data_IF_716245919932
#
_entry.id   IF_716245919932
#
_cell.length_a   1.000
_cell.length_b   1.000
_cell.length_c   1.000
_cell.angle_alpha   90.00
_cell.angle_beta   90.00
_cell.angle_gamma   90.00
#
_symmetry.space_group_name_H-M   'P 1'
#
loop_
_entity.id
_entity.type
_entity.pdbx_description
1 polymer ?
2 non-polymer ?
3 non-polymer ?
4 water ?
#
# COMPACT_ATOMS: atom_id res chain seq x y z
N UNK A 16 -26.93 -11.55 -17.79
CA UNK A 16 -25.94 -10.64 -18.35
C UNK A 16 -25.14 -11.33 -19.45
N UNK A 17 -24.48 -10.56 -20.31
CA UNK A 17 -23.67 -11.14 -21.37
C UNK A 17 -22.33 -11.68 -20.88
N UNK A 18 -21.93 -11.39 -19.65
CA UNK A 18 -20.56 -11.66 -19.20
C UNK A 18 -20.54 -12.78 -18.17
N UNK A 19 -19.60 -13.72 -18.36
CA UNK A 19 -19.32 -14.82 -17.40
C UNK A 19 -20.53 -15.69 -17.11
N UNK A 20 -21.40 -15.88 -18.11
CA UNK A 20 -22.54 -16.78 -17.95
C UNK A 20 -22.11 -18.24 -17.91
N UNK A 21 -20.98 -18.58 -18.55
CA UNK A 21 -20.47 -19.94 -18.59
C UNK A 21 -19.13 -19.96 -17.87
N UNK A 22 -19.15 -20.35 -16.61
CA UNK A 22 -17.96 -20.54 -15.77
C UNK A 22 -18.32 -21.55 -14.69
N UNK A 23 -18.71 -22.75 -15.13
CA UNK A 23 -19.19 -23.78 -14.21
C UNK A 23 -18.12 -24.23 -13.23
N UNK A 24 -16.85 -24.25 -13.65
CA UNK A 24 -15.78 -24.66 -12.77
C UNK A 24 -14.89 -23.45 -12.44
N UNK A 25 -13.80 -23.70 -11.76
CA UNK A 25 -12.80 -22.67 -11.62
C UNK A 25 -13.04 -21.74 -10.44
N UNK A 26 -12.06 -20.88 -10.22
CA UNK A 26 -11.83 -20.31 -8.91
C UNK A 26 -11.30 -18.89 -9.07
N UNK A 27 -11.57 -18.06 -8.07
CA UNK A 27 -11.39 -16.62 -8.19
C UNK A 27 -10.71 -16.10 -6.92
N UNK A 28 -9.68 -15.27 -7.09
CA UNK A 28 -8.89 -14.76 -5.97
C UNK A 28 -8.79 -13.26 -6.09
N UNK A 29 -8.75 -12.58 -4.92
CA UNK A 29 -8.45 -11.16 -4.83
C UNK A 29 -6.94 -10.98 -4.92
N UNK A 30 -6.48 -9.98 -5.70
CA UNK A 30 -5.08 -9.60 -5.72
C UNK A 30 -5.01 -8.18 -5.15
N UNK A 31 -4.22 -7.98 -4.09
CA UNK A 31 -4.01 -6.62 -3.56
C UNK A 31 -2.57 -6.21 -3.79
N UNK A 32 -2.36 -4.99 -4.27
CA UNK A 32 -1.04 -4.50 -4.60
C UNK A 32 -0.74 -3.21 -3.86
N UNK A 33 0.51 -3.08 -3.39
CA UNK A 33 1.05 -1.83 -2.85
C UNK A 33 1.50 -0.88 -3.93
N UNK A 34 1.43 -1.29 -5.20
CA UNK A 34 2.13 -0.58 -6.27
C UNK A 34 1.25 -0.53 -7.50
N UNK A 35 0.83 0.66 -7.89
CA UNK A 35 0.16 0.77 -9.17
C UNK A 35 1.15 0.57 -10.33
N UNK A 36 2.44 0.92 -10.15
CA UNK A 36 3.42 0.62 -11.19
C UNK A 36 3.51 -0.88 -11.48
N UNK A 37 3.41 -1.71 -10.44
CA UNK A 37 3.43 -3.15 -10.66
C UNK A 37 2.25 -3.58 -11.52
N UNK A 38 1.07 -3.00 -11.27
CA UNK A 38 -0.08 -3.34 -12.09
C UNK A 38 0.16 -2.95 -13.55
N UNK A 39 0.69 -1.73 -13.76
CA UNK A 39 1.00 -1.29 -15.12
C UNK A 39 1.90 -2.30 -15.83
N UNK A 40 2.92 -2.77 -15.12
CA UNK A 40 3.84 -3.74 -15.71
C UNK A 40 3.14 -5.06 -16.02
N UNK A 41 2.26 -5.50 -15.11
CA UNK A 41 1.46 -6.69 -15.32
C UNK A 41 0.60 -6.57 -16.56
N UNK A 42 -0.02 -5.41 -16.77
CA UNK A 42 -0.86 -5.22 -17.95
C UNK A 42 0.02 -5.21 -19.21
N UNK A 43 1.19 -4.59 -19.13
CA UNK A 43 2.05 -4.47 -20.30
C UNK A 43 2.59 -5.83 -20.74
N UNK A 44 3.01 -6.67 -19.79
CA UNK A 44 3.71 -7.90 -20.12
C UNK A 44 2.93 -9.16 -19.80
N UNK A 45 1.72 -9.03 -19.27
CA UNK A 45 0.85 -10.17 -18.98
C UNK A 45 1.55 -11.19 -18.06
N UNK A 46 2.05 -10.69 -16.92
CA UNK A 46 2.65 -11.53 -15.89
C UNK A 46 2.32 -10.95 -14.52
N UNK A 47 2.43 -11.78 -13.49
CA UNK A 47 2.23 -11.31 -12.13
C UNK A 47 3.09 -12.15 -11.20
N UNK A 48 3.12 -11.73 -9.93
CA UNK A 48 3.88 -12.41 -8.89
C UNK A 48 3.27 -11.99 -7.56
N UNK A 49 3.14 -12.93 -6.62
CA UNK A 49 2.62 -12.62 -5.29
C UNK A 49 3.73 -12.84 -4.24
N UNK A 50 3.34 -12.85 -2.97
CA UNK A 50 4.23 -13.33 -1.93
C UNK A 50 4.52 -14.81 -2.14
N UNK A 51 5.42 -15.36 -1.32
CA UNK A 51 5.63 -16.81 -1.42
C UNK A 51 4.37 -17.58 -1.05
N UNK A 52 3.70 -17.14 0.03
CA UNK A 52 2.48 -17.82 0.46
C UNK A 52 1.36 -17.66 -0.59
N UNK A 53 1.21 -16.46 -1.16
CA UNK A 53 0.19 -16.26 -2.16
C UNK A 53 0.48 -16.98 -3.46
N UNK A 54 1.76 -17.04 -3.85
CA UNK A 54 2.15 -17.82 -5.02
C UNK A 54 1.78 -19.29 -4.85
N UNK A 55 2.06 -19.83 -3.66
CA UNK A 55 1.74 -21.22 -3.38
C UNK A 55 0.24 -21.47 -3.45
N UNK A 56 -0.56 -20.54 -2.93
CA UNK A 56 -2.02 -20.68 -3.01
C UNK A 56 -2.51 -20.64 -4.44
N UNK A 57 -2.02 -19.68 -5.24
CA UNK A 57 -2.50 -19.61 -6.61
C UNK A 57 -1.98 -20.79 -7.42
N UNK A 58 -0.75 -21.19 -7.17
CA UNK A 58 -0.15 -22.32 -7.89
C UNK A 58 -0.97 -23.58 -7.67
N UNK A 59 -1.30 -23.87 -6.40
CA UNK A 59 -2.12 -25.04 -6.07
C UNK A 59 -3.47 -24.99 -6.78
N UNK A 60 -4.12 -23.82 -6.80
CA UNK A 60 -5.41 -23.74 -7.46
C UNK A 60 -5.28 -23.93 -8.96
N UNK A 61 -4.26 -23.33 -9.56
CA UNK A 61 -4.06 -23.46 -11.01
C UNK A 61 -3.79 -24.91 -11.40
N UNK A 62 -2.90 -25.57 -10.67
CA UNK A 62 -2.50 -26.94 -11.00
C UNK A 62 -3.65 -27.93 -10.76
N UNK A 63 -4.35 -27.79 -9.63
CA UNK A 63 -5.48 -28.67 -9.37
C UNK A 63 -6.62 -28.44 -10.35
N UNK A 64 -6.70 -27.26 -10.96
CA UNK A 64 -7.70 -27.00 -11.98
C UNK A 64 -7.50 -27.89 -13.20
N UNK A 65 -6.25 -28.23 -13.52
CA UNK A 65 -5.92 -29.11 -14.64
C UNK A 65 -6.61 -28.67 -15.93
N UNK A 66 -6.70 -27.35 -16.11
CA UNK A 66 -7.28 -26.82 -17.33
C UNK A 66 -8.77 -27.00 -17.48
N UNK A 67 -9.46 -27.48 -16.45
CA UNK A 67 -10.90 -27.71 -16.51
C UNK A 67 -11.73 -26.43 -16.38
N UNK A 68 -11.13 -25.33 -15.90
CA UNK A 68 -11.85 -24.08 -15.77
C UNK A 68 -10.89 -22.92 -15.56
N UNK A 69 -11.40 -21.70 -15.52
CA UNK A 69 -10.51 -20.54 -15.35
C UNK A 69 -10.21 -20.21 -13.90
N UNK A 70 -8.98 -19.78 -13.66
CA UNK A 70 -8.60 -19.14 -12.40
C UNK A 70 -8.58 -17.65 -12.70
N UNK A 71 -9.50 -16.89 -12.11
CA UNK A 71 -9.58 -15.45 -12.33
C UNK A 71 -9.00 -14.67 -11.14
N UNK A 72 -8.49 -13.47 -11.42
CA UNK A 72 -7.83 -12.63 -10.42
C UNK A 72 -8.50 -11.25 -10.46
N UNK A 73 -8.97 -10.78 -9.31
CA UNK A 73 -9.63 -9.48 -9.20
C UNK A 73 -8.64 -8.53 -8.55
N UNK A 74 -8.15 -7.56 -9.30
CA UNK A 74 -7.03 -6.72 -8.88
C UNK A 74 -7.52 -5.45 -8.19
N UNK A 75 -6.79 -5.03 -7.15
CA UNK A 75 -7.10 -3.77 -6.48
C UNK A 75 -5.84 -3.21 -5.84
N UNK A 76 -5.60 -1.92 -6.04
CA UNK A 76 -4.46 -1.24 -5.41
C UNK A 76 -4.85 -0.85 -3.99
N UNK A 77 -4.03 -1.24 -3.01
CA UNK A 77 -4.25 -0.88 -1.62
C UNK A 77 -4.53 0.61 -1.45
N UNK A 78 -5.63 0.92 -0.76
CA UNK A 78 -5.98 2.31 -0.49
C UNK A 78 -6.61 3.06 -1.63
N UNK A 79 -6.79 2.44 -2.80
CA UNK A 79 -7.28 3.18 -3.95
C UNK A 79 -8.80 3.36 -3.92
N UNK A 80 -9.49 2.60 -3.09
CA UNK A 80 -10.95 2.67 -3.07
C UNK A 80 -11.63 2.08 -4.29
N UNK A 81 -10.90 1.37 -5.16
CA UNK A 81 -11.53 0.81 -6.33
C UNK A 81 -10.77 -0.42 -6.80
N UNK A 82 -11.49 -1.34 -7.45
CA UNK A 82 -10.84 -2.44 -8.12
C UNK A 82 -10.40 -1.91 -9.48
N UNK A 83 -9.32 -2.48 -10.03
CA UNK A 83 -8.80 -1.93 -11.27
C UNK A 83 -8.85 -2.91 -12.45
N UNK A 84 -9.36 -4.12 -12.26
CA UNK A 84 -9.65 -4.97 -13.40
C UNK A 84 -9.54 -6.43 -13.04
N UNK A 85 -9.52 -7.25 -14.10
CA UNK A 85 -9.66 -8.69 -14.02
C UNK A 85 -8.68 -9.33 -14.98
N UNK A 86 -7.97 -10.35 -14.51
CA UNK A 86 -7.07 -11.13 -15.37
C UNK A 86 -7.30 -12.61 -15.09
N UNK A 87 -6.97 -13.43 -16.08
CA UNK A 87 -7.01 -14.87 -15.94
C UNK A 87 -5.59 -15.38 -15.73
N UNK A 88 -5.43 -16.28 -14.77
CA UNK A 88 -4.14 -16.90 -14.58
C UNK A 88 -3.88 -17.84 -15.75
N UNK A 89 -2.64 -17.83 -16.29
CA UNK A 89 -2.39 -18.52 -17.55
C UNK A 89 -1.17 -19.44 -17.52
N UNK A 90 -0.56 -19.66 -16.37
CA UNK A 90 0.53 -20.62 -16.26
C UNK A 90 0.69 -20.99 -14.79
N UNK A 91 1.44 -22.06 -14.55
CA UNK A 91 1.89 -22.34 -13.20
C UNK A 91 2.92 -21.29 -12.77
N UNK A 92 3.25 -21.33 -11.49
CA UNK A 92 4.24 -20.41 -10.93
C UNK A 92 5.63 -20.93 -11.25
N UNK A 93 6.50 -20.02 -11.65
CA UNK A 93 7.92 -20.26 -11.82
C UNK A 93 8.62 -19.52 -10.70
N UNK A 94 9.22 -20.26 -9.76
CA UNK A 94 9.75 -19.65 -8.55
C UNK A 94 11.18 -19.12 -8.70
N UNK A 95 11.90 -19.49 -9.77
CA UNK A 95 13.29 -19.08 -9.95
C UNK A 95 13.39 -18.22 -11.21
N UNK A 96 13.32 -16.89 -11.03
CA UNK A 96 13.30 -15.94 -12.11
C UNK A 96 14.12 -14.72 -11.74
N UNK A 97 14.28 -13.82 -12.72
CA UNK A 97 15.08 -12.63 -12.54
C UNK A 97 14.61 -11.82 -11.33
N UNK A 98 15.54 -11.48 -10.43
CA UNK A 98 15.17 -10.69 -9.28
C UNK A 98 14.95 -9.23 -9.64
N UNK A 99 14.31 -8.50 -8.73
CA UNK A 99 14.27 -7.05 -8.80
C UNK A 99 13.54 -6.47 -9.98
N UNK A 100 12.59 -7.19 -10.57
CA UNK A 100 11.85 -6.62 -11.71
C UNK A 100 10.59 -5.86 -11.28
N UNK A 101 10.18 -5.97 -10.02
CA UNK A 101 8.99 -5.30 -9.51
C UNK A 101 9.40 -4.16 -8.58
N UNK A 102 8.39 -3.50 -8.02
CA UNK A 102 8.66 -2.30 -7.23
C UNK A 102 9.43 -2.62 -5.95
N UNK A 103 9.37 -3.86 -5.49
CA UNK A 103 10.22 -4.33 -4.41
C UNK A 103 10.86 -5.66 -4.79
N UNK A 104 12.03 -5.93 -4.21
CA UNK A 104 12.70 -7.20 -4.44
C UNK A 104 11.96 -8.37 -3.80
N UNK A 105 11.09 -8.11 -2.83
CA UNK A 105 10.41 -9.20 -2.12
C UNK A 105 9.37 -9.94 -2.97
N UNK A 106 9.03 -9.48 -4.17
CA UNK A 106 8.17 -10.29 -5.04
C UNK A 106 9.10 -11.14 -5.90
N UNK A 107 9.21 -12.44 -5.58
CA UNK A 107 10.11 -13.37 -6.25
C UNK A 107 9.28 -14.39 -7.04
N UNK A 108 9.59 -14.56 -8.32
CA UNK A 108 8.91 -15.53 -9.15
C UNK A 108 8.01 -14.87 -10.18
N UNK A 109 7.29 -15.72 -10.92
CA UNK A 109 6.52 -15.20 -12.05
C UNK A 109 5.48 -16.24 -12.48
N UNK A 110 4.29 -15.77 -12.86
CA UNK A 110 3.38 -16.59 -13.64
C UNK A 110 2.70 -15.71 -14.67
N UNK A 111 2.22 -16.34 -15.74
CA UNK A 111 1.56 -15.62 -16.81
C UNK A 111 0.12 -15.34 -16.44
N UNK A 112 -0.38 -14.20 -16.91
CA UNK A 112 -1.80 -13.86 -16.81
C UNK A 112 -2.25 -13.37 -18.17
N UNK A 113 -3.56 -13.24 -18.33
CA UNK A 113 -4.17 -12.58 -19.47
C UNK A 113 -5.18 -11.57 -18.93
N UNK A 114 -4.90 -10.28 -19.09
CA UNK A 114 -5.84 -9.27 -18.63
C UNK A 114 -7.09 -9.26 -19.51
N UNK A 115 -8.25 -9.19 -18.87
CA UNK A 115 -9.54 -9.21 -19.53
C UNK A 115 -10.22 -7.85 -19.47
N UNK A 116 -10.33 -7.28 -18.27
CA UNK A 116 -10.82 -5.92 -18.11
C UNK A 116 -9.74 -5.10 -17.42
N UNK A 117 -9.49 -3.91 -17.95
CA UNK A 117 -8.70 -2.89 -17.28
C UNK A 117 -9.65 -1.72 -17.11
N UNK A 118 -10.14 -1.53 -15.88
CA UNK A 118 -11.09 -0.47 -15.61
C UNK A 118 -11.27 -0.31 -14.12
N UNK A 119 -11.42 0.93 -13.68
CA UNK A 119 -11.58 1.22 -12.27
C UNK A 119 -13.06 1.10 -11.92
N UNK A 120 -13.36 0.30 -10.92
CA UNK A 120 -14.72 0.12 -10.42
C UNK A 120 -14.73 0.49 -8.95
N UNK A 121 -15.49 1.51 -8.55
CA UNK A 121 -15.46 1.97 -7.15
C UNK A 121 -15.91 0.87 -6.19
N UNK A 122 -15.29 0.84 -5.00
CA UNK A 122 -15.68 -0.16 -4.02
C UNK A 122 -17.14 -0.06 -3.62
N UNK A 123 -17.75 1.12 -3.77
CA UNK A 123 -19.17 1.27 -3.45
C UNK A 123 -20.04 0.31 -4.25
N UNK A 124 -19.61 -0.03 -5.47
CA UNK A 124 -20.37 -0.94 -6.32
C UNK A 124 -20.24 -2.38 -5.90
N UNK A 125 -19.27 -2.72 -5.05
CA UNK A 125 -18.99 -4.10 -4.72
C UNK A 125 -19.12 -4.44 -3.24
N UNK A 126 -19.17 -3.45 -2.35
CA UNK A 126 -18.99 -3.71 -0.93
C UNK A 126 -20.18 -4.44 -0.29
N UNK A 127 -21.31 -4.55 -0.97
CA UNK A 127 -22.42 -5.31 -0.40
C UNK A 127 -22.34 -6.80 -0.74
N UNK A 128 -21.27 -7.23 -1.40
CA UNK A 128 -21.00 -8.65 -1.60
C UNK A 128 -20.09 -9.15 -0.49
N UNK A 129 -20.56 -10.12 0.29
CA UNK A 129 -19.86 -10.59 1.47
C UNK A 129 -19.35 -12.01 1.26
N UNK A 130 -18.23 -12.32 1.89
CA UNK A 130 -17.56 -13.60 1.72
C UNK A 130 -17.88 -14.51 2.90
N UNK A 131 -18.69 -15.56 2.66
CA UNK A 131 -19.03 -16.46 3.75
C UNK A 131 -17.81 -17.23 4.25
N UNK A 132 -16.75 -17.32 3.44
CA UNK A 132 -15.52 -17.95 3.90
C UNK A 132 -14.57 -16.96 4.60
N UNK A 133 -14.94 -15.69 4.69
CA UNK A 133 -14.11 -14.71 5.37
C UNK A 133 -14.97 -13.94 6.39
N UNK A 134 -15.63 -14.69 7.27
CA UNK A 134 -16.42 -14.10 8.36
C UNK A 134 -17.45 -13.11 7.85
N UNK A 135 -18.00 -13.38 6.66
CA UNK A 135 -19.04 -12.54 6.04
C UNK A 135 -18.58 -11.09 5.88
N UNK A 136 -17.26 -10.87 5.73
CA UNK A 136 -16.73 -9.52 5.50
C UNK A 136 -16.96 -9.10 4.06
N UNK A 137 -17.14 -7.80 3.81
CA UNK A 137 -17.25 -7.33 2.43
C UNK A 137 -16.07 -7.78 1.59
N UNK A 138 -16.35 -8.13 0.33
CA UNK A 138 -15.29 -8.57 -0.59
C UNK A 138 -14.25 -7.46 -0.76
N UNK A 139 -14.68 -6.20 -0.60
CA UNK A 139 -13.79 -5.05 -0.71
C UNK A 139 -12.85 -4.91 0.48
N UNK A 140 -12.98 -5.77 1.49
CA UNK A 140 -12.10 -5.74 2.65
C UNK A 140 -11.14 -6.92 2.66
N UNK A 141 -10.92 -7.53 1.50
CA UNK A 141 -10.10 -8.73 1.42
C UNK A 141 -8.61 -8.38 1.42
N UNK A 142 -7.81 -9.34 1.85
CA UNK A 142 -6.37 -9.27 1.69
C UNK A 142 -5.94 -10.03 0.43
N UNK A 143 -4.65 -9.90 0.09
CA UNK A 143 -4.09 -10.50 -1.12
C UNK A 143 -4.25 -12.02 -1.12
N UNK A 144 -4.70 -12.56 -2.26
CA UNK A 144 -5.00 -13.97 -2.53
C UNK A 144 -6.10 -14.55 -1.64
N UNK A 145 -6.95 -13.70 -1.06
CA UNK A 145 -8.23 -14.14 -0.51
C UNK A 145 -9.03 -14.84 -1.61
N UNK A 146 -9.44 -16.10 -1.40
CA UNK A 146 -10.26 -16.76 -2.40
C UNK A 146 -11.72 -16.34 -2.25
N UNK A 147 -12.41 -16.19 -3.37
CA UNK A 147 -13.80 -15.75 -3.41
C UNK A 147 -14.68 -16.96 -3.72
N UNK A 148 -15.71 -17.26 -2.92
CA UNK A 148 -16.65 -18.31 -3.31
C UNK A 148 -17.23 -18.06 -4.69
N UNK A 149 -17.42 -19.15 -5.45
CA UNK A 149 -17.69 -19.03 -6.88
C UNK A 149 -18.94 -18.19 -7.14
N UNK A 150 -19.98 -18.35 -6.32
CA UNK A 150 -21.20 -17.60 -6.59
C UNK A 150 -21.05 -16.11 -6.28
N UNK A 151 -20.26 -15.75 -5.27
CA UNK A 151 -19.95 -14.34 -5.04
C UNK A 151 -19.03 -13.80 -6.14
N UNK A 152 -18.10 -14.64 -6.62
CA UNK A 152 -17.18 -14.20 -7.66
C UNK A 152 -17.92 -13.87 -8.95
N UNK A 153 -18.92 -14.67 -9.31
CA UNK A 153 -19.71 -14.36 -10.50
C UNK A 153 -20.34 -12.98 -10.36
N UNK A 154 -20.93 -12.69 -9.21
CA UNK A 154 -21.54 -11.38 -8.98
C UNK A 154 -20.51 -10.26 -9.16
N UNK A 155 -19.30 -10.43 -8.59
CA UNK A 155 -18.28 -9.38 -8.72
C UNK A 155 -17.89 -9.22 -10.17
N UNK A 156 -17.56 -10.34 -10.83
CA UNK A 156 -17.10 -10.29 -12.22
C UNK A 156 -18.12 -9.61 -13.12
N UNK A 157 -19.41 -9.90 -12.92
CA UNK A 157 -20.42 -9.29 -13.80
C UNK A 157 -20.57 -7.80 -13.52
N UNK A 158 -20.41 -7.40 -12.26
CA UNK A 158 -20.47 -5.98 -11.96
C UNK A 158 -19.31 -5.24 -12.61
N UNK A 159 -18.10 -5.80 -12.48
CA UNK A 159 -16.95 -5.16 -13.11
C UNK A 159 -17.13 -5.11 -14.62
N UNK A 160 -17.46 -6.25 -15.22
CA UNK A 160 -17.61 -6.34 -16.67
C UNK A 160 -18.56 -5.28 -17.20
N UNK A 161 -19.70 -5.07 -16.54
CA UNK A 161 -20.74 -4.21 -17.09
C UNK A 161 -20.64 -2.76 -16.65
N UNK A 162 -19.77 -2.45 -15.69
CA UNK A 162 -19.75 -1.12 -15.09
C UNK A 162 -19.41 -0.05 -16.10
N UNK A 163 -20.04 1.11 -15.96
CA UNK A 163 -19.78 2.21 -16.89
C UNK A 163 -19.64 3.55 -16.18
N UNK B 15 26.82 6.98 26.72
CA UNK B 15 27.33 6.29 25.53
C UNK B 15 26.86 6.92 24.22
N UNK B 16 25.55 6.91 23.95
CA UNK B 16 25.00 7.68 22.84
C UNK B 16 23.88 8.54 23.42
N UNK B 17 24.22 9.80 23.71
CA UNK B 17 23.28 10.75 24.30
C UNK B 17 22.85 11.82 23.30
N UNK B 18 23.01 11.55 22.00
CA UNK B 18 22.73 12.56 20.99
C UNK B 18 21.27 13.00 21.04
N UNK B 19 20.34 12.06 20.95
CA UNK B 19 18.94 12.45 20.80
C UNK B 19 18.34 12.96 22.11
N UNK B 20 18.81 12.46 23.25
CA UNK B 20 18.32 12.97 24.53
C UNK B 20 18.49 14.48 24.64
N UNK B 21 19.50 15.04 23.96
CA UNK B 21 19.76 16.48 24.00
C UNK B 21 19.02 17.25 22.90
N UNK B 22 18.03 16.66 22.25
CA UNK B 22 17.23 17.37 21.26
C UNK B 22 16.27 18.31 21.97
N UNK B 23 16.38 19.62 21.70
CA UNK B 23 15.61 20.62 22.41
C UNK B 23 14.29 20.99 21.74
N UNK B 24 14.26 21.07 20.41
CA UNK B 24 13.11 21.56 19.67
C UNK B 24 12.83 20.64 18.49
N UNK B 25 11.75 20.95 17.80
CA UNK B 25 11.41 20.09 16.67
C UNK B 25 10.09 19.37 16.93
N UNK B 26 9.41 19.04 15.83
CA UNK B 26 8.16 18.31 15.87
C UNK B 26 8.25 17.11 14.92
N UNK B 27 7.54 16.03 15.25
CA UNK B 27 7.76 14.73 14.62
C UNK B 27 6.41 14.10 14.32
N UNK B 28 6.22 13.63 13.08
CA UNK B 28 4.94 13.11 12.63
C UNK B 28 5.13 11.74 12.01
N UNK B 29 4.14 10.86 12.19
CA UNK B 29 4.11 9.60 11.46
C UNK B 29 3.55 9.88 10.08
N UNK B 30 4.19 9.32 9.05
CA UNK B 30 3.60 9.32 7.71
C UNK B 30 3.19 7.89 7.40
N UNK B 31 1.90 7.69 7.13
CA UNK B 31 1.37 6.39 6.74
C UNK B 31 0.91 6.48 5.29
N UNK B 32 1.57 5.72 4.41
CA UNK B 32 1.27 5.73 2.98
C UNK B 32 0.77 4.35 2.55
N UNK B 33 -0.28 4.33 1.72
CA UNK B 33 -0.70 3.06 1.11
C UNK B 33 0.21 2.60 -0.02
N UNK B 34 1.04 3.50 -0.57
CA UNK B 34 1.67 3.29 -1.88
C UNK B 34 3.18 3.18 -1.79
N UNK B 35 3.71 2.02 -2.21
CA UNK B 35 5.14 1.93 -2.37
C UNK B 35 5.64 2.86 -3.48
N UNK B 36 4.83 3.11 -4.51
CA UNK B 36 5.24 4.03 -5.58
C UNK B 36 5.43 5.46 -5.03
N UNK B 37 4.53 5.90 -4.16
CA UNK B 37 4.66 7.22 -3.57
C UNK B 37 5.98 7.34 -2.80
N UNK B 38 6.31 6.32 -1.98
CA UNK B 38 7.59 6.32 -1.26
C UNK B 38 8.74 6.44 -2.26
N UNK B 39 8.73 5.63 -3.32
CA UNK B 39 9.83 5.69 -4.28
C UNK B 39 9.96 7.06 -4.93
N UNK B 40 8.84 7.67 -5.31
CA UNK B 40 8.86 8.99 -5.91
C UNK B 40 9.39 10.02 -4.93
N UNK B 41 9.02 9.88 -3.66
CA UNK B 41 9.45 10.82 -2.63
C UNK B 41 10.96 10.75 -2.43
N UNK B 42 11.52 9.54 -2.39
CA UNK B 42 12.96 9.39 -2.25
C UNK B 42 13.66 9.92 -3.50
N UNK B 43 13.09 9.68 -4.67
CA UNK B 43 13.75 10.08 -5.90
C UNK B 43 13.80 11.59 -6.04
N UNK B 44 12.70 12.29 -5.72
CA UNK B 44 12.54 13.71 -6.02
C UNK B 44 12.49 14.58 -4.77
N UNK B 45 12.56 13.99 -3.59
CA UNK B 45 12.57 14.75 -2.34
C UNK B 45 11.35 15.65 -2.23
N UNK B 46 10.17 15.06 -2.44
CA UNK B 46 8.90 15.76 -2.28
C UNK B 46 7.91 14.80 -1.61
N UNK B 47 6.83 15.38 -1.08
CA UNK B 47 5.75 14.59 -0.49
C UNK B 47 4.42 15.31 -0.67
N UNK B 48 3.33 14.56 -0.45
CA UNK B 48 1.99 15.11 -0.43
C UNK B 48 1.16 14.19 0.43
N UNK B 49 0.32 14.77 1.30
CA UNK B 49 -0.61 14.02 2.15
C UNK B 49 -2.03 14.32 1.68
N UNK B 50 -3.01 13.84 2.45
CA UNK B 50 -4.37 14.28 2.21
C UNK B 50 -4.47 15.79 2.44
N UNK B 51 -5.65 16.36 2.12
CA UNK B 51 -5.89 17.75 2.49
C UNK B 51 -5.76 17.96 3.99
N UNK B 52 -6.43 17.11 4.78
CA UNK B 52 -6.31 17.17 6.23
C UNK B 52 -4.85 17.04 6.66
N UNK B 53 -4.14 16.06 6.09
CA UNK B 53 -2.75 15.85 6.47
C UNK B 53 -1.86 17.03 6.10
N UNK B 54 -2.01 17.52 4.87
CA UNK B 54 -1.21 18.66 4.41
C UNK B 54 -1.38 19.86 5.33
N UNK B 55 -2.63 20.20 5.64
CA UNK B 55 -2.92 21.30 6.54
C UNK B 55 -2.18 21.14 7.87
N UNK B 56 -2.19 19.92 8.43
CA UNK B 56 -1.54 19.70 9.72
C UNK B 56 -0.03 19.92 9.61
N UNK B 57 0.59 19.29 8.62
CA UNK B 57 2.03 19.43 8.44
C UNK B 57 2.42 20.88 8.14
N UNK B 58 1.59 21.58 7.36
CA UNK B 58 1.91 22.95 7.00
C UNK B 58 1.97 23.83 8.25
N UNK B 59 0.97 23.70 9.13
CA UNK B 59 0.94 24.50 10.34
C UNK B 59 2.18 24.25 11.19
N UNK B 60 2.58 22.98 11.32
CA UNK B 60 3.76 22.67 12.11
C UNK B 60 5.02 23.25 11.47
N UNK B 61 5.15 23.15 10.14
CA UNK B 61 6.32 23.74 9.50
C UNK B 61 6.39 25.25 9.72
N UNK B 62 5.26 25.93 9.54
CA UNK B 62 5.26 27.38 9.63
C UNK B 62 5.51 27.84 11.07
N UNK B 63 4.92 27.15 12.05
CA UNK B 63 5.09 27.52 13.44
C UNK B 63 6.52 27.31 13.93
N UNK B 64 7.31 26.47 13.25
CA UNK B 64 8.64 26.17 13.76
C UNK B 64 9.59 27.34 13.59
N UNK B 65 9.46 28.08 12.48
CA UNK B 65 10.31 29.22 12.15
C UNK B 65 11.78 28.93 12.40
N UNK B 66 12.29 27.91 11.68
CA UNK B 66 13.69 27.52 11.78
C UNK B 66 14.26 27.47 13.18
N UNK B 67 13.44 27.08 14.16
CA UNK B 67 13.91 26.79 15.50
C UNK B 67 14.28 25.33 15.67
N UNK B 68 13.81 24.49 14.76
CA UNK B 68 14.11 23.10 14.79
C UNK B 68 13.41 22.38 13.64
N UNK B 69 13.74 21.12 13.43
CA UNK B 69 13.20 20.41 12.27
C UNK B 69 11.81 19.87 12.51
N UNK B 70 11.08 19.68 11.41
CA UNK B 70 9.91 18.80 11.39
C UNK B 70 10.36 17.48 10.78
N UNK B 71 10.29 16.40 11.55
CA UNK B 71 10.70 15.08 11.08
C UNK B 71 9.48 14.27 10.66
N UNK B 72 9.66 13.47 9.62
CA UNK B 72 8.60 12.61 9.10
C UNK B 72 9.11 11.18 9.16
N UNK B 73 8.40 10.33 9.89
CA UNK B 73 8.74 8.92 10.02
C UNK B 73 7.80 8.13 9.13
N UNK B 74 8.34 7.54 8.05
CA UNK B 74 7.53 6.98 6.98
C UNK B 74 7.28 5.50 7.21
N UNK B 75 6.05 5.05 6.93
CA UNK B 75 5.72 3.63 7.02
C UNK B 75 4.62 3.32 6.02
N UNK B 76 4.79 2.26 5.24
CA UNK B 76 3.76 1.86 4.29
C UNK B 76 2.72 1.03 5.02
N UNK B 77 1.45 1.44 4.90
CA UNK B 77 0.33 0.75 5.53
C UNK B 77 0.39 -0.75 5.26
N UNK B 78 0.35 -1.54 6.34
CA UNK B 78 0.37 -2.99 6.22
C UNK B 78 1.73 -3.60 5.97
N UNK B 79 2.79 -2.81 5.87
CA UNK B 79 4.10 -3.39 5.55
C UNK B 79 4.80 -4.03 6.75
N UNK B 80 4.38 -3.71 7.97
CA UNK B 80 5.06 -4.22 9.14
C UNK B 80 6.34 -3.52 9.52
N UNK B 81 6.69 -2.40 8.87
CA UNK B 81 7.95 -1.74 9.20
C UNK B 81 7.89 -0.27 8.80
N UNK B 82 8.74 0.52 9.45
CA UNK B 82 9.02 1.85 8.95
C UNK B 82 10.11 1.74 7.88
N UNK B 83 10.08 2.66 6.92
CA UNK B 83 11.00 2.59 5.80
C UNK B 83 11.97 3.76 5.73
N UNK B 84 11.84 4.76 6.59
CA UNK B 84 12.84 5.80 6.63
C UNK B 84 12.36 7.08 7.30
N UNK B 85 13.24 8.07 7.26
CA UNK B 85 13.04 9.34 7.93
C UNK B 85 13.36 10.45 6.96
N UNK B 86 12.53 11.48 6.95
CA UNK B 86 12.77 12.66 6.14
C UNK B 86 12.49 13.88 6.99
N UNK B 87 13.17 14.96 6.65
CA UNK B 87 12.89 16.26 7.24
C UNK B 87 12.07 17.07 6.23
N UNK B 88 11.05 17.74 6.72
CA UNK B 88 10.24 18.60 5.87
C UNK B 88 10.96 19.94 5.66
N UNK B 89 10.95 20.43 4.42
CA UNK B 89 11.87 21.48 3.98
C UNK B 89 11.18 22.65 3.27
N UNK B 90 9.86 22.67 3.25
CA UNK B 90 9.12 23.75 2.62
C UNK B 90 7.72 23.73 3.21
N UNK B 91 7.03 24.85 3.10
CA UNK B 91 5.60 24.85 3.34
C UNK B 91 4.90 24.09 2.22
N UNK B 92 3.59 23.90 2.37
CA UNK B 92 2.78 23.16 1.42
C UNK B 92 2.32 24.08 0.31
N UNK B 93 2.60 23.67 -0.94
CA UNK B 93 2.06 24.32 -2.14
C UNK B 93 0.82 23.54 -2.55
N UNK B 94 -0.34 24.16 -2.40
CA UNK B 94 -1.59 23.42 -2.58
C UNK B 94 -2.05 23.33 -4.04
N UNK B 95 -1.41 24.04 -4.96
CA UNK B 95 -1.85 24.06 -6.36
C UNK B 95 -0.65 23.71 -7.23
N UNK B 96 -0.46 22.43 -7.45
CA UNK B 96 0.58 21.91 -8.32
C UNK B 96 -0.07 20.93 -9.29
N UNK B 97 0.75 20.36 -10.17
CA UNK B 97 0.26 19.41 -11.16
C UNK B 97 -0.39 18.20 -10.49
N UNK B 98 -1.63 17.91 -10.87
CA UNK B 98 -2.31 16.76 -10.29
C UNK B 98 -1.81 15.46 -10.91
N UNK B 99 -2.26 14.34 -10.36
CA UNK B 99 -1.99 13.04 -10.94
C UNK B 99 -0.58 12.51 -10.81
N UNK B 100 0.26 13.08 -9.93
CA UNK B 100 1.60 12.52 -9.75
C UNK B 100 1.67 11.46 -8.66
N UNK B 101 0.66 11.38 -7.78
CA UNK B 101 0.68 10.50 -6.63
C UNK B 101 -0.36 9.39 -6.79
N UNK B 102 -0.27 8.41 -5.88
CA UNK B 102 -1.18 7.27 -5.86
C UNK B 102 -2.64 7.70 -6.07
N UNK B 103 -3.06 8.68 -5.28
CA UNK B 103 -4.38 9.27 -5.40
C UNK B 103 -4.29 10.33 -6.49
N UNK B 104 -4.90 10.06 -7.66
CA UNK B 104 -4.86 10.99 -8.78
C UNK B 104 -5.33 12.39 -8.43
N UNK B 105 -6.26 12.52 -7.47
CA UNK B 105 -6.82 13.84 -7.15
C UNK B 105 -5.82 14.73 -6.41
N UNK B 106 -4.79 14.17 -5.79
CA UNK B 106 -3.90 14.98 -4.97
C UNK B 106 -3.18 16.02 -5.81
N UNK B 107 -3.17 17.26 -5.30
CA UNK B 107 -2.64 18.41 -6.00
C UNK B 107 -1.56 19.15 -5.22
N UNK B 108 -1.36 18.81 -3.94
CA UNK B 108 -0.38 19.51 -3.14
C UNK B 108 1.01 18.94 -3.29
N UNK B 109 1.98 19.70 -2.78
CA UNK B 109 3.35 19.24 -2.78
C UNK B 109 4.14 20.06 -1.78
N UNK B 110 5.04 19.41 -1.06
CA UNK B 110 6.05 20.15 -0.31
C UNK B 110 7.36 19.41 -0.40
N UNK B 111 8.44 20.18 -0.19
CA UNK B 111 9.78 19.64 -0.26
C UNK B 111 10.10 18.90 1.03
N UNK B 112 10.78 17.77 0.88
CA UNK B 112 11.35 17.03 2.00
C UNK B 112 12.83 16.81 1.70
N UNK B 113 13.53 16.29 2.71
CA UNK B 113 14.89 15.81 2.54
C UNK B 113 15.00 14.46 3.24
N UNK B 114 15.08 13.40 2.46
CA UNK B 114 15.27 12.10 3.08
C UNK B 114 16.66 12.06 3.70
N UNK B 115 16.72 11.82 5.00
CA UNK B 115 18.01 11.74 5.70
C UNK B 115 18.31 10.33 6.15
N UNK B 116 17.38 9.39 5.97
CA UNK B 116 17.58 8.02 6.41
C UNK B 116 16.61 7.11 5.69
N UNK B 117 17.13 6.12 4.98
CA UNK B 117 16.31 5.15 4.24
C UNK B 117 16.74 3.75 4.66
N UNK B 118 15.87 3.06 5.40
CA UNK B 118 16.19 1.75 5.96
C UNK B 118 14.95 1.15 6.59
N UNK B 119 14.73 -0.13 6.35
CA UNK B 119 13.60 -0.81 6.95
C UNK B 119 13.85 -1.06 8.43
N UNK B 120 12.93 -0.60 9.28
CA UNK B 120 12.98 -0.86 10.72
C UNK B 120 11.70 -1.60 11.10
N UNK B 121 11.79 -2.86 11.51
CA UNK B 121 10.58 -3.64 11.80
C UNK B 121 9.79 -3.04 12.96
N UNK B 122 8.47 -3.26 12.91
CA UNK B 122 7.58 -2.72 13.93
C UNK B 122 7.86 -3.29 15.31
N UNK B 123 8.45 -4.48 15.37
CA UNK B 123 8.79 -5.07 16.67
C UNK B 123 9.83 -4.24 17.41
N UNK B 124 10.74 -3.58 16.68
CA UNK B 124 11.72 -2.70 17.31
C UNK B 124 11.07 -1.48 17.96
N UNK B 125 9.84 -1.13 17.59
CA UNK B 125 9.25 0.14 18.00
C UNK B 125 7.95 0.01 18.76
N UNK B 126 7.30 -1.16 18.77
CA UNK B 126 5.92 -1.25 19.29
C UNK B 126 5.82 -0.90 20.78
N UNK B 127 6.93 -0.95 21.51
CA UNK B 127 6.86 -0.66 22.94
C UNK B 127 6.84 0.82 23.28
N UNK B 128 7.16 1.70 22.33
CA UNK B 128 6.97 3.13 22.57
C UNK B 128 5.50 3.44 22.35
N UNK B 129 4.88 4.14 23.31
CA UNK B 129 3.46 4.45 23.21
C UNK B 129 3.24 5.95 23.25
N UNK B 130 2.13 6.38 22.66
CA UNK B 130 1.85 7.79 22.43
C UNK B 130 0.75 8.24 23.37
N UNK B 131 1.11 9.03 24.39
CA UNK B 131 0.14 9.50 25.36
C UNK B 131 -0.90 10.43 24.74
N UNK B 132 -0.57 11.07 23.60
CA UNK B 132 -1.57 11.89 22.93
C UNK B 132 -2.48 11.08 22.01
N UNK B 133 -2.27 9.77 21.90
CA UNK B 133 -3.13 8.90 21.09
C UNK B 133 -3.51 7.66 21.91
N UNK B 134 -4.11 7.92 23.09
CA UNK B 134 -4.68 6.88 23.95
C UNK B 134 -3.67 5.81 24.32
N UNK B 135 -2.39 6.19 24.40
CA UNK B 135 -1.30 5.31 24.82
C UNK B 135 -1.12 4.13 23.88
N UNK B 136 -1.59 4.28 22.63
CA UNK B 136 -1.41 3.26 21.62
C UNK B 136 0.06 3.19 21.20
N UNK B 137 0.53 2.01 20.80
CA UNK B 137 1.87 1.93 20.26
C UNK B 137 2.04 2.88 19.09
N UNK B 138 3.20 3.54 19.03
CA UNK B 138 3.48 4.45 17.92
C UNK B 138 3.30 3.74 16.60
N UNK B 139 3.51 2.42 16.56
CA UNK B 139 3.39 1.60 15.36
C UNK B 139 1.94 1.34 14.98
N UNK B 140 0.96 1.80 15.76
CA UNK B 140 -0.44 1.73 15.37
C UNK B 140 -1.02 3.11 15.06
N UNK B 141 -0.19 4.00 14.52
CA UNK B 141 -0.62 5.36 14.26
C UNK B 141 -1.26 5.47 12.88
N UNK B 142 -2.05 6.51 12.71
CA UNK B 142 -2.57 6.90 11.41
C UNK B 142 -1.72 8.02 10.83
N UNK B 143 -1.95 8.29 9.54
CA UNK B 143 -1.19 9.29 8.80
C UNK B 143 -1.24 10.66 9.50
N UNK B 144 -0.05 11.26 9.63
CA UNK B 144 0.23 12.54 10.29
C UNK B 144 -0.14 12.57 11.77
N UNK B 145 -0.19 11.41 12.43
CA UNK B 145 -0.16 11.36 13.89
C UNK B 145 1.05 12.11 14.40
N UNK B 146 0.87 13.13 15.24
CA UNK B 146 2.04 13.76 15.84
C UNK B 146 2.59 12.91 16.97
N UNK B 147 3.91 12.96 17.15
CA UNK B 147 4.63 12.18 18.16
C UNK B 147 5.17 13.15 19.21
N UNK B 148 4.91 12.92 20.50
CA UNK B 148 5.47 13.82 21.52
C UNK B 148 7.00 13.77 21.48
N UNK B 149 7.61 14.94 21.64
CA UNK B 149 9.05 15.06 21.43
C UNK B 149 9.82 14.06 22.28
N UNK B 150 9.40 13.86 23.54
CA UNK B 150 10.12 12.89 24.37
C UNK B 150 9.97 11.46 23.87
N UNK B 151 8.85 11.12 23.22
CA UNK B 151 8.74 9.79 22.61
C UNK B 151 9.49 9.74 21.28
N UNK B 152 9.50 10.85 20.55
CA UNK B 152 10.18 10.91 19.27
C UNK B 152 11.69 10.67 19.43
N UNK B 153 12.30 11.21 20.48
CA UNK B 153 13.73 10.98 20.71
C UNK B 153 14.02 9.48 20.82
N UNK B 154 13.12 8.75 21.48
CA UNK B 154 13.32 7.31 21.66
C UNK B 154 13.17 6.58 20.32
N UNK B 155 12.18 6.99 19.52
CA UNK B 155 12.00 6.37 18.20
C UNK B 155 13.22 6.62 17.32
N UNK B 156 13.68 7.87 17.27
CA UNK B 156 14.83 8.21 16.43
C UNK B 156 16.06 7.43 16.83
N UNK B 157 16.31 7.31 18.13
CA UNK B 157 17.47 6.55 18.59
C UNK B 157 17.38 5.09 18.14
N UNK B 158 16.19 4.49 18.22
CA UNK B 158 16.03 3.11 17.77
C UNK B 158 16.23 3.00 16.27
N UNK B 159 15.67 3.94 15.50
CA UNK B 159 15.84 3.89 14.05
C UNK B 159 17.32 4.04 13.70
N UNK B 160 17.98 5.02 14.30
CA UNK B 160 19.38 5.31 13.99
C UNK B 160 20.29 4.14 14.33
N UNK B 161 19.92 3.35 15.34
CA UNK B 161 20.77 2.27 15.83
C UNK B 161 20.28 0.89 15.41
N UNK B 162 19.29 0.80 14.52
CA UNK B 162 18.90 -0.51 14.01
C UNK B 162 19.87 -0.97 12.92
N UNK B 163 20.16 -2.27 12.91
CA UNK B 163 21.15 -2.82 11.98
C UNK B 163 20.66 -4.10 11.31
X LIG C 1 4.07 -8.31 -8.58
X LIG C 1 3.54 -6.98 -6.69
X LIG C 1 2.91 -8.17 -6.02
X LIG C 1 2.22 -7.98 -4.71
X LIG C 1 2.82 -5.50 -4.75
X LIG C 1 2.18 -6.66 -4.08
X LIG C 1 3.49 -5.68 -6.06
X LIG C 1 4.20 -7.09 -7.92
X LIG C 1 1.72 -8.92 -4.16
X LIG C 1 2.78 -4.43 -4.24
X LIG D 1 9.24 -0.86 -19.00
X LIG D 1 9.65 -2.25 -18.98
X LIG D 1 8.21 -0.67 -20.03
X LIG D 1 10.41 -0.03 -19.27
X LIG D 1 8.67 -0.51 -17.69
X LIG E 1 -8.88 -0.38 -0.67
X LIG E 1 -8.81 -0.36 -2.13
X LIG E 1 -10.12 -1.08 -0.33
X LIG E 1 -7.71 -1.10 -0.04
X LIG E 1 -8.97 1.00 -0.24
X LIG F 1 1.66 -1.44 9.56
X LIG F 1 0.68 -0.47 9.02
X LIG F 1 1.20 -2.80 9.29
X LIG F 1 2.98 -1.28 8.95
X LIG F 1 1.76 -1.18 11.00
X LIG G 1 9.50 8.94 -12.78
X LIG G 1 8.91 8.40 -14.00
X LIG G 1 8.69 10.09 -12.34
X LIG G 1 10.88 9.34 -13.02
X LIG G 1 9.50 7.92 -11.73
X LIG H 1 -4.89 6.50 7.65
X LIG H 1 -5.75 5.41 8.15
X LIG H 1 -4.92 6.55 6.19
X LIG H 1 -5.37 7.77 8.20
X LIG H 1 -3.53 6.22 8.08
#
# INVERSE_FOLDING_TARGET
MGSSYHHHHHHSSGENLYFQHMKHGRVFIIKSYSEDDIHRSIKYNIWCSTEHGNKRLDAAYRSMNGKGPVYLLFSVNGSGHFCGVAEMKSAVDYNTCAGVWSQDKWKGRFDVRWIFVKDVPNSQLRHIRLENNENKPVTNSRDTQEVPLEKAKQVLKIIASYKHTTS
MGSSYHHHHHHSSGENLYFQHMKHGRVFIIKSYSEDDIHRSIKYNIWCSTEHGNKRLDAAYRSMNGKGPVYLLFSVNGSGHFCGVAEMKSAVDYNTCAGVWSQDKWKGRFDVRWIFVKDVPNSQLRHIRLENNENKPVTNSRDTQEVPLEKAKQVLKIIASYKHTTS
IGX C01 C03 C04 C05 C08 N07 N10 O02 O06 O09
SO4 S O1 O2 O3 O4
SO4 S O1 O2 O3 O4
SO4 S O1 O2 O3 O4
SO4 S O1 O2 O3 O4
SO4 S O1 O2 O3 O4
#
